data_IF_076481653942
#
_entry.id   IF_076481653942
#
_cell.length_a   1.000
_cell.length_b   1.000
_cell.length_c   1.000
_cell.angle_alpha   90.00
_cell.angle_beta   90.00
_cell.angle_gamma   90.00
#
_symmetry.space_group_name_H-M   'P 1'
#
loop_
_entity.id
_entity.type
_entity.pdbx_description
1 polymer ?
#
# COMPACT_ATOMS: atom_id res chain seq x y z
N UNK A 1 2.99 15.72 -31.38
CA UNK A 1 1.63 16.26 -32.17
C UNK A 1 1.41 17.34 -31.18
N UNK A 2 1.49 18.52 -31.17
CA UNK A 2 0.58 20.04 -30.29
C UNK A 2 -0.85 19.44 -31.11
N UNK A 3 -1.68 19.08 -30.14
CA UNK A 3 -2.70 19.00 -31.56
C UNK A 3 -3.77 20.23 -30.60
N UNK A 4 -4.08 20.75 -32.04
CA UNK A 4 -4.80 22.00 -31.59
C UNK A 4 -6.28 21.90 -30.39
N UNK A 5 -5.67 22.20 -29.29
CA UNK A 5 -7.39 21.61 -28.29
C UNK A 5 -8.90 22.28 -28.52
N UNK A 6 -8.59 23.29 -29.05
CA UNK A 6 -9.87 23.90 -30.06
C UNK A 6 -10.61 23.03 -30.80
N UNK A 7 -10.20 22.05 -31.68
CA UNK A 7 -10.32 21.51 -32.62
C UNK A 7 -10.34 20.10 -32.68
N UNK A 8 -9.35 19.54 -31.02
CA UNK A 8 -9.43 18.00 -31.34
C UNK A 8 -10.90 17.76 -30.85
N UNK A 9 -11.80 16.75 -31.52
CA UNK A 9 -13.03 16.18 -31.41
C UNK A 9 -12.55 14.30 -31.34
N UNK A 10 -11.67 13.99 -30.50
CA UNK A 10 -10.94 12.74 -30.78
C UNK A 10 -11.73 11.55 -29.88
N UNK A 11 -12.07 10.35 -30.57
CA UNK A 11 -12.80 9.67 -28.86
C UNK A 11 -12.08 8.76 -28.39
N UNK A 12 -12.08 7.82 -27.48
CA UNK A 12 -11.43 7.34 -26.49
C UNK A 12 -10.73 6.26 -27.57
N UNK A 13 -9.33 5.76 -27.50
CA UNK A 13 -8.73 4.62 -27.98
C UNK A 13 -9.56 3.74 -26.71
N UNK A 14 -9.61 1.91 -28.16
CA UNK A 14 -10.27 1.17 -27.23
C UNK A 14 -8.80 0.82 -26.31
N UNK A 15 -9.33 0.02 -25.15
CA UNK A 15 -8.77 -0.41 -23.69
C UNK A 15 -7.25 -0.92 -24.50
N UNK A 16 -7.70 -2.61 -25.05
CA UNK A 16 -7.16 -3.24 -25.89
C UNK A 16 -5.60 -2.82 -26.42
N UNK A 17 -6.22 -1.59 -27.34
CA UNK A 17 -5.12 -1.35 -28.37
C UNK A 17 -4.02 -0.29 -27.30
N UNK A 18 -4.27 0.53 -26.10
CA UNK A 18 -3.54 1.22 -24.94
C UNK A 18 -2.44 0.28 -24.74
N UNK A 19 -3.09 -0.75 -24.08
CA UNK A 19 -2.53 -2.36 -23.01
C UNK A 19 -1.75 -2.74 -23.72
N UNK A 20 -1.52 -2.59 -25.57
CA UNK A 20 -0.79 -3.03 -26.11
C UNK A 20 0.26 -1.88 -26.37
N UNK A 21 0.14 -0.59 -26.65
CA UNK A 21 0.88 0.16 -26.95
C UNK A 21 1.80 0.21 -26.11
N UNK A 22 1.47 0.03 -24.60
CA UNK A 22 1.97 0.79 -23.36
C UNK A 22 3.10 -1.07 -23.28
N UNK A 23 2.46 -2.41 -23.60
CA UNK A 23 3.50 -3.42 -23.35
C UNK A 23 4.69 -3.25 -24.74
N UNK A 24 4.42 -3.10 -25.92
CA UNK A 24 5.07 -2.93 -26.98
C UNK A 24 6.02 -1.93 -26.77
N UNK A 25 6.06 -0.81 -26.30
CA UNK A 25 6.83 0.53 -25.78
C UNK A 25 7.52 -0.26 -24.52
N UNK A 26 7.24 -0.99 -23.73
CA UNK A 26 8.21 -1.06 -22.69
C UNK A 26 8.88 -2.16 -22.89
N UNK A 27 8.28 -3.04 -24.16
CA UNK A 27 8.96 -4.14 -24.23
C UNK A 27 10.82 -3.88 -25.28
N UNK A 28 10.15 -2.47 -25.74
CA UNK A 28 11.50 -1.91 -27.08
C UNK A 28 12.29 -1.37 -25.81
N UNK A 29 12.08 -0.55 -25.16
CA UNK A 29 12.80 0.52 -24.41
C UNK A 29 13.32 -0.37 -23.36
N UNK A 30 12.69 -1.10 -22.36
CA UNK A 30 13.69 -2.05 -20.97
C UNK A 30 15.30 -2.52 -21.45
N UNK A 31 15.04 -2.78 -22.65
CA UNK A 31 16.81 -3.52 -22.94
C UNK A 31 17.61 -2.42 -23.05
N UNK A 32 17.48 -1.06 -23.56
CA UNK A 32 18.17 0.16 -23.58
C UNK A 32 18.59 0.72 -22.65
N UNK A 33 18.00 0.40 -21.55
CA UNK A 33 18.07 1.40 -19.88
C UNK A 33 18.95 0.74 -19.34
N UNK A 34 19.93 1.31 -18.86
CA UNK A 34 20.97 0.24 -18.13
C UNK A 34 19.99 -0.30 -16.41
N UNK A 35 20.69 -0.95 -16.20
CA UNK A 35 19.98 -1.82 -14.79
C UNK A 35 20.55 -1.02 -13.45
N UNK A 36 21.35 0.64 -13.51
CA UNK A 36 21.66 1.29 -12.05
C UNK A 36 22.43 2.13 -12.56
N UNK A 37 21.70 3.54 -12.28
CA UNK A 37 22.45 4.58 -12.51
C UNK A 37 23.63 4.99 -11.68
N UNK A 38 24.31 6.26 -11.55
CA UNK A 38 24.98 6.61 -10.50
C UNK A 38 25.20 7.91 -10.34
N UNK A 39 25.83 8.70 -9.12
CA UNK A 39 25.86 9.89 -8.90
C UNK A 39 24.73 10.66 -9.15
N UNK A 40 24.58 11.80 -9.97
CA UNK A 40 23.62 12.49 -10.46
C UNK A 40 22.28 11.83 -11.17
N UNK A 41 22.59 11.14 -11.50
CA UNK A 41 22.02 10.66 -12.40
C UNK A 41 20.71 9.58 -11.82
N UNK A 42 21.15 9.49 -10.19
CA UNK A 42 20.44 8.24 -9.23
C UNK A 42 18.90 8.76 -9.72
N UNK A 43 17.73 7.97 -9.57
CA UNK A 43 16.20 8.27 -9.79
C UNK A 43 15.38 8.20 -11.05
N UNK A 44 16.57 8.14 -12.43
CA UNK A 44 16.32 8.05 -12.84
C UNK A 44 15.16 6.43 -13.78
N UNK A 45 14.73 6.94 -14.33
CA UNK A 45 14.09 5.13 -14.77
C UNK A 45 14.84 4.26 -15.53
N UNK A 46 15.33 3.04 -14.36
CA UNK A 46 16.17 2.22 -15.00
C UNK A 46 15.32 0.89 -15.67
N UNK A 47 16.25 0.11 -16.42
CA UNK A 47 15.29 -1.34 -16.79
C UNK A 47 14.61 -2.34 -16.09
N UNK A 48 15.44 -2.04 -14.79
CA UNK A 48 13.92 -2.32 -13.90
C UNK A 48 12.79 -1.59 -13.51
N UNK A 49 12.45 -0.43 -13.33
CA UNK A 49 11.59 0.08 -13.36
C UNK A 49 10.78 -0.26 -14.48
N UNK A 50 11.08 0.07 -15.54
CA UNK A 50 10.50 -0.43 -17.28
C UNK A 50 9.75 -1.77 -17.18
N UNK A 51 10.64 -2.89 -16.68
CA UNK A 51 9.93 -4.03 -16.36
C UNK A 51 9.37 -4.43 -15.29
N UNK A 52 9.12 -3.78 -14.39
CA UNK A 52 8.78 -3.68 -13.18
C UNK A 52 6.93 -3.12 -13.65
N UNK A 53 6.66 -1.91 -14.63
CA UNK A 53 5.45 -1.72 -14.77
C UNK A 53 4.90 -2.28 -15.99
N UNK A 54 5.91 -3.06 -16.64
CA UNK A 54 5.56 -3.96 -17.66
C UNK A 54 4.86 -5.88 -16.72
N UNK A 55 5.75 -5.75 -15.88
CA UNK A 55 4.71 -6.75 -14.72
C UNK A 55 3.41 -5.91 -13.95
N UNK A 56 3.37 -5.19 -14.05
CA UNK A 56 2.47 -4.39 -13.31
C UNK A 56 0.92 -4.28 -14.49
N UNK A 57 1.27 -3.85 -15.93
CA UNK A 57 0.66 -4.22 -16.42
C UNK A 57 -0.26 -5.14 -17.53
N UNK A 58 0.96 -6.48 -17.07
CA UNK A 58 0.61 -8.01 -17.24
C UNK A 58 -0.21 -8.80 -16.29
N UNK A 59 0.31 -8.64 -14.45
CA UNK A 59 -0.61 -8.85 -14.00
C UNK A 59 -2.35 -8.09 -13.58
N UNK A 60 -2.41 -6.50 -14.19
CA UNK A 60 -3.74 -6.38 -14.52
C UNK A 60 -4.26 -6.62 -15.77
N UNK A 61 -4.00 -7.39 -16.79
CA UNK A 61 -4.56 -7.63 -17.92
C UNK A 61 -4.71 -9.47 -17.45
N UNK A 62 -4.32 -9.99 -16.51
CA UNK A 62 -4.30 -11.54 -15.65
C UNK A 62 -3.50 -12.54 -17.19
N UNK A 63 -2.41 -12.12 -17.71
CA UNK A 63 -1.45 -12.44 -18.08
C UNK A 63 -0.01 -12.58 -16.93
N UNK A 64 -0.55 -13.63 -16.29
CA UNK A 64 0.21 -14.62 -15.63
C UNK A 64 1.32 -15.33 -15.37
N UNK A 65 1.48 -15.68 -16.92
CA UNK A 65 2.92 -16.26 -17.59
C UNK A 65 3.93 -15.51 -18.18
N UNK A 66 3.23 -14.34 -18.69
CA UNK A 66 3.84 -13.60 -19.03
C UNK A 66 4.90 -12.76 -17.86
N UNK A 67 3.87 -12.24 -16.86
CA UNK A 67 4.23 -11.56 -15.94
C UNK A 67 5.33 -12.39 -14.56
N UNK A 68 4.76 -13.64 -14.84
CA UNK A 68 5.85 -14.64 -13.58
C UNK A 68 7.49 -14.27 -14.61
N UNK A 69 7.45 -14.61 -15.69
CA UNK A 69 8.85 -14.46 -16.95
C UNK A 69 9.30 -13.17 -16.86
N UNK A 70 8.54 -12.13 -16.66
CA UNK A 70 8.92 -10.45 -16.49
C UNK A 70 9.62 -10.53 -15.24
N UNK A 71 8.71 -10.88 -14.00
CA UNK A 71 9.48 -10.73 -12.66
C UNK A 71 10.76 -11.48 -12.80
N UNK A 72 11.00 -12.42 -13.09
CA UNK A 72 12.08 -13.64 -13.30
C UNK A 72 13.61 -12.31 -14.16
N UNK A 73 12.92 -11.88 -15.01
CA UNK A 73 13.81 -11.22 -15.63
C UNK A 73 14.60 -9.66 -14.18
N UNK A 74 13.20 -9.47 -13.70
CA UNK A 74 14.04 -7.88 -12.49
C UNK A 74 14.95 -9.17 -11.77
N UNK A 75 13.94 -10.35 -11.16
CA UNK A 75 14.90 -10.99 -10.15
C UNK A 75 16.56 -11.00 -9.81
N UNK A 76 17.01 -11.29 -11.80
CA UNK A 76 18.30 -11.08 -12.14
C UNK A 76 18.90 -9.93 -12.04
N UNK A 77 18.44 -8.42 -11.77
CA UNK A 77 19.09 -7.52 -11.88
C UNK A 77 19.67 -6.73 -10.97
N UNK A 78 19.81 -7.64 -9.70
CA UNK A 78 20.13 -7.67 -8.47
C UNK A 78 20.12 -6.44 -7.51
N UNK A 79 18.36 -6.27 -7.34
CA UNK A 79 17.81 -5.98 -6.32
C UNK A 79 17.47 -6.99 -5.10
N UNK A 80 17.15 -6.71 -3.60
CA UNK A 80 17.01 -7.47 -2.92
C UNK A 80 16.16 -6.84 -1.84
N UNK A 81 15.76 -7.55 -0.74
CA UNK A 81 14.99 -7.16 0.60
C UNK A 81 15.60 -5.66 1.41
N UNK A 82 15.31 -4.83 1.76
CA UNK A 82 16.15 -4.13 2.71
C UNK A 82 15.53 -4.64 3.36
N UNK A 83 16.71 -5.02 5.04
CA UNK A 83 16.40 -6.04 5.95
C UNK A 83 15.39 -5.01 6.96
N UNK A 84 15.47 -3.95 7.05
CA UNK A 84 14.90 -3.10 7.84
C UNK A 84 13.49 -2.38 7.79
N UNK A 85 12.22 -3.59 7.62
CA UNK A 85 10.97 -2.53 7.37
C UNK A 85 11.13 -1.63 7.42
N UNK A 86 11.02 -1.14 8.92
CA UNK A 86 10.35 0.04 9.78
C UNK A 86 11.58 0.89 8.60
N UNK A 87 12.81 0.73 8.60
CA UNK A 87 13.75 1.89 8.28
C UNK A 87 13.57 1.78 6.47
N UNK A 88 13.20 0.82 5.67
CA UNK A 88 13.32 1.00 4.35
C UNK A 88 12.65 2.25 4.12
N UNK A 89 11.24 2.84 4.93
CA UNK A 89 10.60 4.04 4.15
C UNK A 89 11.18 5.93 5.37
N UNK A 90 12.33 5.10 5.90
CA UNK A 90 13.44 6.75 6.60
C UNK A 90 14.35 7.31 5.48
N UNK A 91 14.13 8.69 5.35
CA UNK A 91 15.03 9.72 4.49
C UNK A 91 17.09 8.73 4.51
N UNK A 92 17.17 8.50 6.16
CA UNK A 92 18.59 8.12 6.22
C UNK A 92 18.63 6.47 5.00
N UNK A 93 17.56 5.90 4.62
CA UNK A 93 17.95 4.70 3.70
C UNK A 93 16.99 4.94 2.38
N UNK A 94 16.97 6.19 1.80
CA UNK A 94 16.68 6.74 0.47
C UNK A 94 17.63 5.83 -0.62
N UNK A 95 17.02 5.32 -2.00
CA UNK A 95 17.63 4.08 -2.56
C UNK A 95 18.57 3.31 -2.03
N UNK A 96 17.63 2.48 -1.03
CA UNK A 96 18.25 1.18 -0.96
C UNK A 96 18.02 0.17 -1.86
N UNK A 97 18.64 -1.11 -1.66
CA UNK A 97 18.94 -2.29 -2.39
C UNK A 97 17.07 -2.50 -2.65
N UNK A 98 16.67 -2.01 -2.30
CA UNK A 98 14.71 -2.71 -2.65
C UNK A 98 14.23 -2.14 -3.43
N UNK A 99 14.57 -0.18 -4.07
CA UNK A 99 13.69 0.81 -4.07
C UNK A 99 14.66 0.34 -5.40
N UNK A 100 13.49 0.17 -6.55
CA UNK A 100 13.31 0.12 -7.87
C UNK A 100 13.17 1.57 -8.49
N UNK A 101 12.26 2.06 -8.49
CA UNK A 101 11.96 3.58 -9.12
C UNK A 101 11.04 4.00 -7.21
N UNK A 102 11.66 5.55 -6.84
CA UNK A 102 10.92 6.51 -6.30
C UNK A 102 11.03 7.78 -7.22
N UNK A 103 10.07 8.92 -5.93
CA UNK A 103 10.11 10.04 -6.87
C UNK A 103 10.60 11.20 -5.79
N UNK A 104 11.91 11.49 -6.85
CA UNK A 104 13.13 12.39 -5.67
C UNK A 104 12.43 12.99 -5.04
N UNK A 105 12.93 13.99 -4.00
CA UNK A 105 12.57 15.09 -3.38
C UNK A 105 13.74 15.48 -2.80
N UNK A 106 13.41 16.98 -3.05
CA UNK A 106 15.33 17.81 -2.25
C UNK A 106 14.30 19.13 -1.49
N UNK A 107 14.73 18.93 -0.19
CA UNK A 107 14.36 20.33 0.57
C UNK A 107 14.95 21.38 0.16
N UNK A 108 13.81 22.25 0.67
CA UNK A 108 14.11 24.00 -0.17
C UNK A 108 13.39 23.93 -1.42
N UNK A 109 13.93 22.81 -2.68
CA UNK A 109 13.87 22.89 -4.19
C UNK A 109 12.54 22.39 -4.36
N UNK A 110 12.13 20.94 -3.77
CA UNK A 110 11.36 19.82 -4.66
C UNK A 110 11.02 19.60 -3.56
N UNK A 111 10.40 19.64 -2.65
CA UNK A 111 10.31 19.67 -0.78
C UNK A 111 8.72 18.36 -1.26
N UNK A 112 9.21 17.41 -0.09
CA UNK A 112 8.04 16.55 0.17
C UNK A 112 6.93 16.93 1.47
N UNK A 113 5.81 17.04 1.37
CA UNK A 113 5.32 17.75 2.48
C UNK A 113 4.74 16.43 3.28
N UNK A 114 4.69 15.12 3.08
CA UNK A 114 4.00 14.20 3.78
C UNK A 114 4.12 13.61 5.55
N UNK A 115 5.61 14.22 5.64
CA UNK A 115 5.66 14.13 7.25
C UNK A 115 4.48 15.52 7.61
N UNK A 116 3.98 16.85 6.89
CA UNK A 116 3.12 17.79 7.68
C UNK A 116 1.43 17.05 7.25
N UNK A 117 0.82 16.16 6.09
CA UNK A 117 -0.57 16.11 6.12
C UNK A 117 -0.68 14.56 6.75
N UNK A 118 0.41 13.40 6.95
CA UNK A 118 -0.26 12.38 7.57
C UNK A 118 -0.43 12.40 9.29
N UNK A 119 1.04 12.95 9.71
CA UNK A 119 1.03 12.58 11.18
C UNK A 119 -0.10 13.02 12.35
N UNK A 120 -0.37 12.44 13.37
CA UNK A 120 -1.59 12.79 13.99
C UNK A 120 -1.97 14.76 14.45
N UNK A 121 -2.81 14.87 14.79
CA UNK A 121 -3.00 16.51 15.13
C UNK A 121 -2.60 16.72 16.52
N UNK A 122 -1.87 15.48 17.18
CA UNK A 122 -1.20 15.74 18.52
C UNK A 122 0.23 16.26 18.51
N UNK A 123 1.04 16.04 16.88
CA UNK A 123 2.29 16.20 16.89
C UNK A 123 2.33 17.46 15.84
N UNK A 124 1.06 17.78 15.95
CA UNK A 124 0.73 18.81 14.54
C UNK A 124 0.95 18.63 13.02
N UNK A 125 0.90 17.41 12.98
CA UNK A 125 0.00 17.04 11.38
C UNK A 125 -1.39 17.20 11.25
N UNK A 126 -1.86 16.82 10.22
CA UNK A 126 -3.51 17.52 9.65
C UNK A 126 -4.27 15.97 9.87
N UNK A 127 -3.27 14.67 10.02
CA UNK A 127 -4.62 13.79 9.74
C UNK A 127 -5.00 13.13 8.86
N UNK A 128 -4.77 13.14 7.51
CA UNK A 128 -5.19 13.96 6.37
C UNK A 128 -5.48 12.48 5.96
N UNK A 129 -4.71 10.57 6.38
CA UNK A 129 -4.93 9.50 5.57
C UNK A 129 -4.75 8.52 6.95
N UNK A 130 -6.45 7.95 6.96
CA UNK A 130 -6.55 6.96 8.53
C UNK A 130 -7.24 5.58 8.04
N UNK A 131 -6.06 4.63 8.45
CA UNK A 131 -6.50 3.33 7.78
C UNK A 131 -7.35 2.64 8.64
N UNK A 132 -8.02 2.05 7.96
CA UNK A 132 -9.44 1.44 8.36
C UNK A 132 -9.17 0.05 9.62
N UNK A 133 -9.84 -0.03 10.27
CA UNK A 133 -9.55 -1.28 10.85
C UNK A 133 -9.85 -2.98 10.04
N UNK A 134 -10.23 -2.89 9.09
CA UNK A 134 -10.44 -3.82 8.07
C UNK A 134 -8.75 -3.99 7.57
N UNK A 135 -7.88 -3.13 7.46
CA UNK A 135 -6.21 -3.25 7.37
C UNK A 135 -6.16 -3.79 8.33
N UNK A 136 -6.16 -3.29 9.63
CA UNK A 136 -5.87 -3.45 11.19
C UNK A 136 -5.90 -5.33 11.29
N UNK A 137 -7.12 -5.74 10.79
CA UNK A 137 -7.46 -7.05 11.44
C UNK A 137 -6.95 -7.69 9.97
N UNK A 138 -6.07 -7.19 8.70
CA UNK A 138 -5.63 -8.14 7.90
C UNK A 138 -3.95 -8.81 8.84
N UNK A 139 -3.48 -8.05 8.95
CA UNK A 139 -2.11 -8.42 9.73
C UNK A 139 -2.49 -10.09 11.13
N UNK A 140 -1.42 -10.86 10.35
CA UNK A 140 -1.52 -12.25 11.34
C UNK A 140 -0.97 -11.64 12.83
N UNK A 141 -1.70 -13.03 13.52
CA UNK A 141 -0.86 -13.02 15.27
C UNK A 141 0.41 -13.76 14.50
N UNK A 142 1.27 -13.91 15.53
CA UNK A 142 2.77 -14.04 15.53
C UNK A 142 3.25 -15.85 15.48
N UNK A 143 1.69 -16.42 15.42
CA UNK A 143 2.28 -17.73 15.26
C UNK A 143 1.18 -18.21 13.36
N UNK A 144 1.91 -17.06 12.77
CA UNK A 144 1.09 -17.25 11.69
C UNK A 144 -0.56 -17.22 11.09
N UNK A 145 -1.25 -16.97 11.98
CA UNK A 145 -2.66 -17.14 11.89
C UNK A 145 -3.38 -15.95 11.56
N UNK A 146 -4.54 -15.92 11.06
CA UNK A 146 -5.50 -14.65 10.88
C UNK A 146 -6.12 -14.56 12.82
N UNK A 147 -6.60 -13.64 12.81
CA UNK A 147 -7.38 -12.95 14.30
C UNK A 147 -7.96 -13.96 14.32
N UNK A 148 -9.15 -14.47 13.38
CA UNK A 148 -10.31 -15.28 13.46
C UNK A 148 -9.72 -17.00 13.90
N UNK A 149 -8.59 -17.01 13.27
CA UNK A 149 -7.60 -18.66 13.92
C UNK A 149 -6.79 -18.75 14.74
N UNK A 150 -6.21 -17.66 15.19
CA UNK A 150 -4.82 -17.44 16.07
C UNK A 150 -5.95 -17.77 17.78
N UNK A 151 -5.36 -18.77 18.20
CA UNK A 151 -5.84 -18.86 20.11
C UNK A 151 -4.83 -17.55 20.39
N UNK A 152 -4.09 -16.57 20.40
CA UNK A 152 -3.67 -16.18 21.08
C UNK A 152 -3.83 -14.57 20.64
N UNK A 153 -4.48 -14.92 19.52
CA UNK A 153 -5.65 -13.12 19.83
C UNK A 153 -6.29 -13.29 20.76
N UNK A 154 -6.09 -11.44 21.48
CA UNK A 154 -6.60 -11.18 22.58
C UNK A 154 -7.30 -9.81 21.88
N UNK A 155 -8.85 -10.00 22.01
CA UNK A 155 -9.76 -8.77 21.70
C UNK A 155 -9.55 -7.74 22.43
N UNK A 156 -9.20 -7.81 24.10
CA UNK A 156 -8.71 -6.66 24.95
C UNK A 156 -7.80 -5.79 25.03
N UNK A 157 -6.97 -6.67 23.96
CA UNK A 157 -4.95 -6.41 23.49
C UNK A 157 -4.98 -6.67 22.26
N UNK A 158 -5.86 -5.80 21.51
CA UNK A 158 -5.58 -6.26 20.10
C UNK A 158 -4.39 -6.16 19.04
N UNK A 159 -3.86 -5.36 19.58
CA UNK A 159 -2.17 -5.24 18.64
C UNK A 159 -1.40 -5.79 19.28
N UNK A 160 -1.50 -6.95 20.50
CA UNK A 160 -0.27 -7.35 20.98
C UNK A 160 -0.48 -8.57 20.15
N UNK A 161 1.43 -9.10 20.29
CA UNK A 161 1.46 -10.17 19.28
C UNK A 161 0.97 -10.51 18.02
N UNK A 162 1.33 -9.32 17.38
CA UNK A 162 0.72 -8.99 15.80
C UNK A 162 1.96 -9.26 15.23
N UNK A 163 1.66 -9.51 13.67
CA UNK A 163 2.92 -9.05 12.72
C UNK A 163 3.53 -7.81 13.07
N UNK A 164 4.97 -7.66 13.14
CA UNK A 164 5.45 -6.83 13.16
C UNK A 164 5.42 -5.65 12.21
N UNK A 165 4.88 -6.08 11.09
CA UNK A 165 4.63 -4.82 10.37
C UNK A 165 3.14 -3.74 10.29
N UNK A 166 2.58 -4.29 11.55
CA UNK A 166 1.07 -3.61 12.10
C UNK A 166 2.08 -2.67 12.63
N UNK A 167 2.75 -2.31 13.79
CA UNK A 167 3.55 -1.70 14.59
C UNK A 167 4.62 -0.53 13.55
N UNK A 168 4.79 -1.10 12.36
CA UNK A 168 5.82 -0.17 11.30
C UNK A 168 5.63 0.43 10.72
N UNK A 169 3.71 0.00 10.25
CA UNK A 169 2.99 0.52 9.36
C UNK A 169 2.23 1.64 9.74
N UNK A 170 1.47 1.47 11.30
CA UNK A 170 -0.14 2.00 11.81
C UNK A 170 0.64 2.42 13.30
N UNK A 171 0.17 3.75 13.19
CA UNK A 171 0.33 4.05 14.42
C UNK A 171 -1.19 3.89 15.48
N UNK A 172 -1.34 3.14 16.24
CA UNK A 172 -2.86 2.59 16.77
C UNK A 172 -2.88 3.09 18.44
N UNK A 173 -3.44 3.06 19.05
CA UNK A 173 -4.25 3.39 20.64
C UNK A 173 -3.42 2.55 21.81
N UNK A 174 -2.19 3.10 22.37
CA UNK A 174 -1.70 2.86 23.18
C UNK A 174 -0.42 2.25 22.76
N UNK A 175 0.33 2.49 21.67
CA UNK A 175 1.60 2.62 21.01
C UNK A 175 2.34 3.85 21.10
N UNK A 176 3.60 3.27 21.55
CA UNK A 176 4.51 4.40 21.65
C UNK A 176 4.64 5.46 20.40
N UNK A 177 4.27 6.63 20.41
CA UNK A 177 5.04 7.61 19.56
C UNK A 177 4.98 8.94 19.50
N UNK A 178 6.27 9.14 19.09
CA UNK A 178 6.87 11.24 19.78
C UNK A 178 7.19 11.05 21.08
N UNK A 179 6.99 9.89 21.65
CA UNK A 179 7.64 9.92 22.79
C UNK A 179 6.24 9.95 23.94
N UNK A 180 5.54 9.66 23.30
CA UNK A 180 4.03 9.43 24.40
C UNK A 180 3.09 8.37 23.71
N UNK A 181 2.29 7.94 25.02
CA UNK A 181 1.49 6.65 24.00
C UNK A 181 0.21 7.57 23.23
N UNK A 182 -0.08 6.80 22.34
CA UNK A 182 -0.66 7.59 21.37
C UNK A 182 -2.46 6.97 21.90
N UNK A 183 -3.30 8.28 22.04
CA UNK A 183 -4.31 8.47 22.32
C UNK A 183 -5.43 9.00 21.83
N UNK A 184 -6.33 8.05 20.55
CA UNK A 184 -7.41 8.54 20.27
C UNK A 184 -8.53 7.74 20.08
N UNK A 185 -9.02 7.29 21.44
CA UNK A 185 -9.91 6.45 21.61
C UNK A 185 -10.69 6.75 22.55
N UNK A 186 -10.25 7.80 23.15
CA UNK A 186 -10.78 7.81 24.50
C UNK A 186 -11.73 9.37 24.50
N UNK A 187 -12.98 8.98 24.53
CA UNK A 187 -14.27 10.12 24.05
C UNK A 187 -14.22 10.88 25.72
N UNK A 188 -13.57 11.26 26.38
CA UNK A 188 -13.39 12.01 28.07
C UNK A 188 -13.03 12.86 28.03
N UNK A 189 -11.27 12.24 27.04
CA UNK A 189 -10.09 12.95 27.19
C UNK A 189 -10.05 14.41 26.50
N UNK A 190 -10.23 15.93 26.88
CA UNK A 190 -10.15 16.95 25.70
C UNK A 190 -8.96 17.26 25.44
N UNK A 191 -7.40 16.63 25.54
CA UNK A 191 -6.52 16.81 25.14
C UNK A 191 -5.70 15.55 24.58
N UNK A 192 -6.50 14.46 23.99
CA UNK A 192 -6.61 13.59 23.52
C UNK A 192 -6.92 13.83 21.83
N UNK A 193 -6.35 12.99 20.85
CA UNK A 193 -6.71 13.08 19.29
C UNK A 193 -7.89 12.80 18.86
N UNK A 194 -8.97 11.96 19.89
CA UNK A 194 -9.99 12.02 19.69
C UNK A 194 -10.61 13.26 19.66
N UNK A 195 -10.42 14.36 20.12
CA UNK A 195 -11.06 15.82 20.56
C UNK A 195 -10.19 16.78 19.54
N UNK A 196 -9.47 16.45 19.02
CA UNK A 196 -8.48 17.17 18.36
C UNK A 196 -9.21 18.04 17.28
N UNK A 197 -9.35 19.47 17.56
CA UNK A 197 -10.30 20.06 16.65
C UNK A 197 -10.55 20.28 15.00
N UNK A 198 -8.79 20.36 14.79
CA UNK A 198 -8.28 19.71 13.35
C UNK A 198 -7.55 18.79 13.17
N UNK A 199 -7.78 17.91 12.19
CA UNK A 199 -7.11 16.59 11.79
C UNK A 199 -6.98 15.93 13.02
N UNK A 200 -8.18 15.23 13.52
CA UNK A 200 -8.16 14.17 14.51
C UNK A 200 -8.23 12.55 13.14
N UNK A 201 -7.66 11.64 13.69
CA UNK A 201 -8.26 10.16 12.75
C UNK A 201 -9.32 9.88 12.51
N UNK A 202 -10.24 9.94 11.44
CA UNK A 202 -11.91 9.24 11.77
C UNK A 202 -11.92 7.90 11.97
N UNK A 203 -10.89 7.39 12.21
CA UNK A 203 -10.41 5.58 12.39
C UNK A 203 -9.90 5.67 13.87
N UNK A 204 -9.20 6.41 14.34
CA UNK A 204 -8.37 6.40 15.36
C UNK A 204 -7.27 5.82 15.28
N UNK A 205 -6.81 5.73 14.01
CA UNK A 205 -5.61 5.01 13.30
C UNK A 205 -4.68 6.33 12.71
N UNK A 206 -3.66 6.23 12.58
CA UNK A 206 -2.61 6.95 11.32
C UNK A 206 -1.35 6.05 10.73
N UNK A 207 -1.45 6.36 9.71
CA UNK A 207 -0.05 5.73 9.06
C UNK A 207 1.34 6.16 9.95
N UNK A 208 2.21 5.33 9.67
CA UNK A 208 3.40 5.15 10.98
C UNK A 208 4.40 5.00 9.49
N UNK A 209 4.45 4.26 8.05
CA UNK A 209 5.15 4.20 7.27
C UNK A 209 5.22 5.88 7.03
N UNK A 210 6.62 6.12 6.53
CA UNK A 210 7.03 7.49 5.85
C UNK A 210 7.01 8.57 7.01
N UNK A 211 6.36 8.32 8.39
CA UNK A 211 6.32 9.16 9.11
C UNK A 211 7.33 9.08 10.45
N UNK A 212 8.11 8.57 11.01
CA UNK A 212 8.79 7.87 11.97
C UNK A 212 9.31 8.69 12.00
N UNK A 213 10.14 9.37 13.35
CA UNK A 213 10.61 9.71 14.07
C UNK A 213 10.67 11.65 13.34
N UNK A 214 9.69 11.95 13.67
CA UNK A 214 9.77 13.44 13.27
C UNK A 214 10.64 14.55 13.83
N UNK A 215 11.15 14.00 14.77
CA UNK A 215 12.50 14.59 15.43
C UNK A 215 13.49 14.70 14.84
N UNK A 216 13.56 13.62 13.66
CA UNK A 216 14.72 13.79 12.69
C UNK A 216 14.42 15.33 11.79
N UNK A 217 13.43 15.94 11.72
CA UNK A 217 13.21 16.47 10.54
C UNK A 217 13.43 18.12 11.12
N UNK A 218 13.85 18.84 10.54
CA UNK A 218 13.85 20.41 10.93
C UNK A 218 12.09 21.08 10.18
N UNK A 219 12.02 20.85 9.87
CA UNK A 219 10.82 20.93 9.10
C UNK A 219 9.81 20.04 8.45
N UNK A 220 8.88 19.54 9.11
CA UNK A 220 7.64 18.59 8.36
C UNK A 220 7.03 18.53 7.27
N UNK A 221 6.88 20.19 6.55
CA UNK A 221 6.40 20.60 5.48
C UNK A 221 7.77 20.54 4.69
N UNK A 222 9.37 20.82 4.87
CA UNK A 222 9.91 20.77 3.95
C UNK A 222 11.08 19.84 4.00
N UNK A 223 10.71 18.34 3.24
CA UNK A 223 11.70 17.05 3.61
C UNK A 223 12.12 16.65 1.98
N UNK A 224 13.20 16.24 2.10
CA UNK A 224 13.50 15.50 0.81
C UNK A 224 13.51 14.02 0.88
N UNK A 225 12.22 13.27 1.62
CA UNK A 225 11.83 11.75 1.71
C UNK A 225 11.53 12.28 0.73
N UNK A 226 11.69 10.95 -0.23
CA UNK A 226 11.28 10.32 -1.24
C UNK A 226 10.49 9.30 -1.47
N UNK A 227 9.59 9.39 -2.19
CA UNK A 227 8.10 8.62 -2.26
C UNK A 227 8.18 7.49 -3.32
N UNK A 228 8.33 6.17 -3.07
CA UNK A 228 8.78 4.65 -3.26
C UNK A 228 7.16 4.44 -3.96
N UNK A 229 7.79 4.18 -5.48
CA UNK A 229 6.47 3.88 -6.07
C UNK A 229 6.65 2.70 -6.85
N UNK A 230 7.98 1.92 -7.02
CA UNK A 230 8.64 0.57 -7.01
C UNK A 230 9.57 -0.42 -6.40
N UNK A 231 9.13 -1.42 -5.88
CA UNK A 231 10.23 -1.68 -5.05
C UNK A 231 10.03 -3.59 -4.96
N UNK A 232 11.03 -4.37 -5.07
CA UNK A 232 11.53 -5.43 -5.28
C UNK A 232 10.20 -6.40 -4.11
N UNK A 233 9.88 -6.14 -3.04
CA UNK A 233 8.69 -7.08 -2.17
C UNK A 233 7.88 -7.68 -3.88
N UNK A 234 7.20 -6.03 -4.13
CA UNK A 234 6.38 -5.94 -4.91
C UNK A 234 6.14 -7.10 -5.89
N UNK A 235 7.83 -7.20 -6.82
CA UNK A 235 8.28 -7.99 -7.77
C UNK A 235 8.06 -9.66 -7.35
N UNK A 236 8.60 -9.77 -5.80
CA UNK A 236 8.32 -11.28 -5.49
C UNK A 236 6.78 -11.31 -5.36
N UNK A 237 6.15 -10.80 -4.68
CA UNK A 237 4.52 -11.14 -4.57
C UNK A 237 3.60 -10.60 -6.32
N UNK A 238 4.41 -10.42 -7.18
CA UNK A 238 4.12 -10.43 -8.65
C UNK A 238 4.31 -11.79 -9.31
N UNK A 239 5.81 -12.06 -8.86
CA UNK A 239 5.64 -13.24 -8.95
C UNK A 239 4.68 -14.36 -8.76
N UNK A 240 5.19 -14.83 -7.22
CA UNK A 240 3.98 -15.74 -6.25
C UNK A 240 2.63 -15.55 -6.58
N UNK A 241 2.31 -14.87 -6.78
CA UNK A 241 0.37 -14.71 -7.38
C UNK A 241 0.64 -15.34 -9.19
N UNK A 242 1.14 -14.31 -10.19
CA UNK A 242 1.23 -15.05 -11.19
C UNK A 242 1.49 -16.60 -11.31
N UNK A 243 2.49 -17.24 -10.38
CA UNK A 243 3.02 -18.69 -10.37
C UNK A 243 1.46 -19.23 -9.81
N UNK A 244 1.08 -19.20 -8.82
CA UNK A 244 -0.14 -19.37 -7.72
C UNK A 244 -1.21 -19.41 -8.86
N UNK A 245 -1.66 -18.59 -9.88
CA UNK A 245 -2.96 -18.40 -10.89
C UNK A 245 -2.53 -19.37 -11.57
N UNK A 246 -1.58 -20.13 -12.18
CA UNK A 246 -1.20 -20.85 -13.53
C UNK A 246 -1.05 -22.40 -12.40
N UNK A 247 -1.49 -22.45 -11.22
CA UNK A 247 -1.61 -23.69 -10.67
C UNK A 247 -0.02 -24.23 -10.14
N UNK A 248 1.37 -23.52 -10.82
CA UNK A 248 2.53 -23.61 -10.49
C UNK A 248 3.39 -23.52 -9.25
N UNK A 249 2.43 -24.24 -8.02
CA UNK A 249 3.26 -23.84 -6.38
C UNK A 249 4.44 -24.86 -6.33
N UNK A 250 5.33 -24.11 -6.98
CA UNK A 250 6.68 -24.82 -6.28
C UNK A 250 7.25 -23.85 -5.21
N UNK A 251 8.79 -24.35 -4.96
CA UNK A 251 10.02 -24.34 -4.05
C UNK A 251 10.18 -22.29 -4.20
N UNK A 252 10.17 -22.15 -5.61
CA UNK A 252 10.48 -20.63 -6.08
C UNK A 252 9.04 -20.01 -5.17
N UNK A 253 7.88 -20.19 -5.79
CA UNK A 253 6.60 -19.63 -5.06
C UNK A 253 6.85 -19.32 -3.38
N UNK A 254 7.18 -20.55 -2.03
CA UNK A 254 7.56 -20.25 -0.88
C UNK A 254 8.66 -19.50 -0.75
N UNK A 255 9.59 -19.53 -1.73
CA UNK A 255 10.79 -18.85 -1.41
C UNK A 255 10.66 -17.18 -1.77
N UNK A 256 9.80 -17.23 -2.43
CA UNK A 256 9.20 -15.78 -2.96
C UNK A 256 8.66 -14.68 -1.49
N UNK A 257 7.58 -15.60 -0.94
CA UNK A 257 6.47 -15.48 -0.20
C UNK A 257 7.29 -15.51 1.70
N UNK A 258 8.01 -16.26 1.75
CA UNK A 258 8.93 -16.57 2.73
C UNK A 258 10.05 -15.69 2.65
N UNK A 259 10.77 -15.26 1.74
CA UNK A 259 11.95 -14.29 2.01
C UNK A 259 11.25 -13.00 2.52
N UNK A 260 10.28 -12.85 2.18
CA UNK A 260 9.28 -11.01 2.71
C UNK A 260 8.77 -11.59 3.85
N UNK A 261 8.25 -12.87 4.18
CA UNK A 261 7.85 -13.02 6.09
C UNK A 261 8.92 -13.18 6.83
N UNK A 262 10.10 -13.58 6.58
CA UNK A 262 11.09 -13.53 7.24
C UNK A 262 12.28 -12.32 7.23
N UNK A 263 11.87 -11.33 6.33
CA UNK A 263 11.97 -10.41 6.80
C UNK A 263 11.42 -9.36 8.07
N UNK A 264 10.07 -9.70 7.74
CA UNK A 264 8.99 -9.47 8.47
C UNK A 264 8.90 -9.96 10.35
N UNK A 265 10.18 -10.84 10.02
CA UNK A 265 9.95 -11.44 11.50
C UNK A 265 8.94 -12.34 11.70
N UNK A 266 7.94 -12.72 10.63
CA UNK A 266 6.87 -13.88 10.66
C UNK A 266 7.34 -15.51 10.25
N UNK A 267 6.99 -16.34 10.66
CA UNK A 267 6.87 -17.29 10.30
C UNK A 267 6.54 -17.96 9.07
N UNK A 268 7.29 -19.09 8.59
CA UNK A 268 7.53 -19.42 7.14
C UNK A 268 5.91 -19.70 6.74
N UNK A 269 5.94 -20.06 5.56
CA UNK A 269 4.25 -20.49 4.75
C UNK A 269 3.80 -21.81 5.18
N UNK A 270 2.88 -22.20 6.48
CA UNK A 270 2.42 -23.41 6.54
C UNK A 270 1.84 -24.10 5.72
N UNK A 271 3.15 -24.96 5.18
CA UNK A 271 2.64 -25.78 3.87
C UNK A 271 1.27 -27.20 3.89
N UNK A 272 0.98 -27.17 5.18
CA UNK A 272 -0.10 -27.69 5.52
C UNK A 272 -1.42 -27.44 5.54
N UNK A 273 -1.05 -26.11 5.95
CA UNK A 273 -2.98 -25.32 5.96
C UNK A 273 -2.66 -24.86 4.28
N UNK A 274 -1.24 -24.31 3.90
CA UNK A 274 -1.68 -23.18 2.00
C UNK A 274 -1.45 -24.32 1.16
N UNK A 275 -1.86 -25.74 1.34
CA UNK A 275 -1.41 -26.90 0.27
C UNK A 275 -1.99 -27.19 -0.98
N UNK A 276 -2.94 -25.83 -1.51
CA UNK A 276 -3.32 -25.90 -2.86
C UNK A 276 -3.97 -24.40 -3.44
N UNK A 277 -4.28 -24.24 -4.41
CA UNK A 277 -4.71 -22.97 -5.27
C UNK A 277 -5.26 -21.98 -4.13
N UNK A 278 -6.17 -22.52 -4.33
CA UNK A 278 -7.23 -21.47 -3.42
C UNK A 278 -6.58 -20.98 -2.16
N UNK A 279 -5.85 -21.99 -1.28
CA UNK A 279 -5.23 -21.32 0.00
C UNK A 279 -4.27 -20.36 -0.34
N UNK A 280 -3.01 -20.83 -0.83
CA UNK A 280 -2.22 -20.07 -1.77
C UNK A 280 -2.63 -18.61 -2.23
N UNK A 281 -3.52 -18.46 -2.99
CA UNK A 281 -4.39 -17.21 -3.30
C UNK A 281 -4.99 -16.73 -2.21
N UNK A 282 -6.26 -17.14 -1.34
CA UNK A 282 -5.83 -16.34 -0.26
C UNK A 282 -4.72 -15.30 0.86
N UNK A 283 -3.63 -16.78 0.82
CA UNK A 283 -2.32 -16.23 1.47
C UNK A 283 -1.56 -14.81 0.82
N UNK A 284 -1.28 -14.96 -0.38
CA UNK A 284 -0.63 -14.14 -1.68
C UNK A 284 -1.16 -13.14 -1.37
N UNK A 285 -2.64 -12.75 -1.54
CA UNK A 285 -3.72 -11.66 -1.70
C UNK A 285 -3.33 -10.81 -0.23
N UNK A 286 -3.38 -11.69 0.95
CA UNK A 286 -3.04 -11.32 2.52
C UNK A 286 -1.86 -10.65 2.64
N UNK A 287 -0.52 -11.33 1.99
CA UNK A 287 0.92 -10.96 2.49
C UNK A 287 0.88 -9.35 1.32
N UNK A 288 0.51 -9.40 0.07
CA UNK A 288 0.24 -8.17 -0.89
C UNK A 288 -0.03 -6.92 0.58
N UNK A 289 -1.60 -7.38 0.71
CA UNK A 289 -2.27 -5.97 1.55
C UNK A 289 -1.38 -5.76 2.85
N UNK A 290 -0.79 -6.92 3.36
CA UNK A 290 -0.09 -6.40 4.67
C UNK A 290 1.25 -5.18 4.38
N UNK A 291 1.96 -6.10 3.09
CA UNK A 291 3.71 -5.56 3.05
C UNK A 291 3.55 -4.70 2.26
N UNK A 292 2.27 -4.20 1.19
CA UNK A 292 2.37 -2.83 0.28
C UNK A 292 0.86 -1.89 1.10
N UNK A 293 0.80 -2.30 2.55
CA UNK A 293 0.19 -0.91 2.39
C UNK A 293 0.34 0.06 3.17
N UNK A 294 -0.66 1.33 1.99
CA UNK A 294 -0.51 2.33 2.23
C UNK A 294 1.13 2.88 1.18
N UNK A 295 0.91 2.10 0.31
CA UNK A 295 1.29 2.19 -0.52
C UNK A 295 1.13 2.17 -2.30
N UNK A 296 -0.52 3.04 -2.13
CA UNK A 296 -0.72 3.33 -3.13
C UNK A 296 -1.74 1.86 -4.42
N UNK A 297 -1.56 0.51 -3.86
CA UNK A 297 -1.31 -0.40 -4.53
C UNK A 297 -2.83 -1.22 -4.81
N UNK A 298 -3.60 -1.29 -3.30
CA UNK A 298 -4.44 -1.84 -2.84
C UNK A 298 -5.85 -1.70 -3.54
N UNK A 299 -6.01 -0.54 -4.40
CA UNK A 299 -7.40 0.01 -5.21
C UNK A 299 -7.01 -1.01 -6.34
N UNK A 300 -5.83 -0.68 -7.06
CA UNK A 300 -5.63 -1.95 -8.09
C UNK A 300 -5.69 -3.33 -8.14
N UNK A 301 -5.12 -3.54 -6.68
CA UNK A 301 -5.27 -4.94 -6.55
C UNK A 301 -7.19 -5.42 -6.24
N UNK A 302 -7.81 -4.82 -5.54
CA UNK A 302 -9.53 -5.01 -6.11
C UNK A 302 -10.06 -4.65 -7.29
N UNK A 303 -9.78 -3.93 -7.55
CA UNK A 303 -10.41 -3.99 -9.45
C UNK A 303 -10.09 -4.89 -10.07
N UNK A 304 -8.74 -5.34 -10.13
CA UNK A 304 -8.14 -6.73 -10.90
C UNK A 304 -8.62 -8.19 -10.54
N UNK A 305 -9.08 -8.11 -9.14
CA UNK A 305 -9.51 -9.34 -8.27
C UNK A 305 -11.09 -9.35 -8.88
N UNK A 306 -11.67 -8.07 -9.13
CA UNK A 306 -12.88 -8.14 -8.93
C UNK A 306 -13.55 -8.54 -7.80
N UNK A 307 -12.91 -8.03 -6.68
CA UNK A 307 -13.81 -7.63 -5.44
C UNK A 307 -14.20 -6.86 -4.40
N UNK A 308 -14.54 -5.84 -5.43
CA UNK A 308 -14.69 -4.47 -4.83
C UNK A 308 -16.16 -4.31 -4.19
N UNK A 309 -17.32 -5.52 -5.09
CA UNK A 309 -18.62 -5.66 -4.11
C UNK A 309 -18.48 -6.48 -2.96
N UNK A 310 -17.08 -6.85 -2.75
CA UNK A 310 -17.66 -7.92 -1.46
C UNK A 310 -16.33 -7.26 -0.29
N UNK A 311 -15.74 -6.32 -0.73
CA UNK A 311 -15.01 -5.82 0.58
C UNK A 311 -14.84 -4.16 0.49
N UNK A 312 -16.00 -3.01 -0.49
CA UNK A 312 -16.27 -2.05 -0.18
C UNK A 312 -17.46 -1.44 -0.03
N UNK A 313 -18.80 -2.26 0.42
CA UNK A 313 -19.80 -2.21 0.92
C UNK A 313 -20.15 -2.09 2.71
N UNK A 314 -21.09 -1.68 2.98
CA UNK A 314 -21.11 -1.19 4.39
C UNK A 314 -20.51 -0.68 5.55
N UNK A 315 -20.85 -0.88 6.49
CA UNK A 315 -19.76 0.32 7.55
C UNK A 315 -18.39 0.28 7.78
N UNK A 316 -17.45 1.27 7.53
CA UNK A 316 -16.21 1.40 7.96
C UNK A 316 -16.46 1.42 8.89
N UNK A 317 -15.31 0.76 9.51
CA UNK A 317 -15.00 1.05 11.17
C UNK A 317 -13.48 1.68 11.52
N UNK A 318 -13.22 2.21 13.00
CA UNK A 318 -12.10 2.44 12.95
C UNK A 318 -11.98 1.07 14.70
N UNK A 319 -11.09 2.06 15.38
CA UNK A 319 -10.75 1.69 16.73
C UNK A 319 -11.97 1.04 17.86
N UNK A 320 -11.65 0.25 18.77
CA UNK A 320 -12.62 0.42 19.51
C UNK A 320 -12.07 1.19 20.78
N UNK A 321 -13.28 2.11 21.09
CA UNK A 321 -13.32 3.17 22.21
C UNK A 321 -12.57 2.59 23.41
N UNK A 322 -11.96 3.78 24.62
CA UNK A 322 -11.93 3.18 25.60
C UNK A 322 -10.81 4.38 25.70
N UNK A 323 -10.20 3.54 27.29
CA UNK A 323 -9.48 4.50 27.64
C UNK A 323 -7.65 4.22 27.34
N UNK A 324 -6.48 4.99 27.36
CA UNK A 324 -5.15 4.74 27.21
C UNK A 324 -4.83 5.31 28.48
N UNK A 325 -4.16 4.58 29.18
CA UNK A 325 -3.06 4.82 30.02
C UNK A 325 -1.71 5.78 29.38
N UNK A 326 -1.44 6.41 30.32
CA UNK A 326 -0.83 7.25 30.21
C UNK A 326 0.84 7.24 30.57
N UNK A 327 1.03 6.31 30.76
CA UNK A 327 2.75 5.82 31.66
C UNK A 327 2.79 4.55 31.35
N UNK A 328 1.85 3.98 30.54
CA UNK A 328 1.87 2.33 30.15
C UNK A 328 1.97 1.99 28.60
N UNK A 329 0.59 2.79 28.51
CA UNK A 329 -0.30 2.70 27.11
C UNK A 329 -1.51 1.21 27.24
N UNK A 330 -1.19 0.86 28.12
CA UNK A 330 -2.54 0.13 28.37
C UNK A 330 -3.80 0.57 27.92
N UNK A 331 -4.68 -0.49 27.78
CA UNK A 331 -5.71 -0.85 26.96
C UNK A 331 -6.86 -0.80 27.87
N UNK A 332 -7.87 -0.29 28.01
CA UNK A 332 -9.08 -0.33 28.69
C UNK A 332 -10.41 -0.28 28.02
N UNK A 333 -10.47 -1.17 26.89
CA UNK A 333 -11.47 -1.24 25.64
C UNK A 333 -12.91 -1.51 26.12
N UNK A 334 -13.90 -0.86 25.63
CA UNK A 334 -15.41 -1.18 25.16
C UNK A 334 -15.36 -2.12 23.95
N UNK A 335 -16.41 -2.25 24.21
CA UNK A 335 -17.60 -3.36 22.95
C UNK A 335 -17.74 -2.22 21.20
N UNK A 336 -17.46 -0.98 21.79
CA UNK A 336 -17.94 -0.02 20.63
C UNK A 336 -16.65 0.64 19.79
N UNK A 337 -16.80 0.09 18.65
CA UNK A 337 -15.99 1.03 17.24
C UNK A 337 -16.53 2.41 16.91
N UNK A 338 -15.40 3.14 16.80
CA UNK A 338 -15.51 4.25 15.88
C UNK A 338 -15.84 3.53 14.18
N UNK A 339 -17.34 4.32 14.27
CA UNK A 339 -18.41 4.13 12.77
C UNK A 339 -17.82 5.32 11.78
N UNK A 340 -17.31 5.23 10.99
CA UNK A 340 -16.89 6.02 10.00
C UNK A 340 -17.51 6.48 9.40
N UNK A 341 -18.24 5.81 8.03
CA UNK A 341 -19.07 5.76 7.25
C UNK A 341 -19.98 4.74 6.24
N UNK A 342 -20.34 4.88 5.96
CA UNK A 342 -21.64 3.78 5.23
C UNK A 342 -21.10 3.92 4.04
N UNK A 343 -20.26 2.21 2.80
CA UNK A 343 -20.03 3.09 1.75
C UNK A 343 -21.08 2.03 1.18
N UNK A 344 -21.19 2.44 -0.40
CA UNK A 344 -21.78 1.60 -0.98
C UNK A 344 -21.46 1.52 -2.75
N UNK A 345 -21.14 0.17 -3.35
CA UNK A 345 -20.44 -0.29 -4.33
C UNK A 345 -21.31 -0.76 -5.14
N UNK A 346 -21.67 -0.16 -6.14
CA UNK A 346 -22.25 -0.92 -7.56
C UNK A 346 -21.47 -1.24 -8.63
N UNK A 347 -21.26 -2.60 -8.75
CA UNK A 347 -20.13 -3.28 -9.71
C UNK A 347 -20.62 -2.99 -10.96
N UNK A 348 -22.32 -2.72 -11.57
CA UNK A 348 -22.18 -2.33 -13.13
C UNK A 348 -21.38 -0.83 -13.37
N UNK A 349 -21.25 -0.15 -12.44
CA UNK A 349 -20.42 1.06 -12.98
C UNK A 349 -19.39 1.69 -11.69
N UNK A 350 -19.14 1.24 -10.57
CA UNK A 350 -18.69 1.73 -10.19
C UNK A 350 -16.49 0.70 -9.91
N UNK A 351 -16.69 0.46 -10.66
CA UNK A 351 -15.20 -0.37 -10.87
C UNK A 351 -14.70 0.60 -12.08
N UNK A 352 -15.70 1.61 -12.90
CA UNK A 352 -14.88 2.78 -13.47
C UNK A 352 -15.16 4.03 -12.67
N UNK A 353 -14.65 5.28 -13.07
CA UNK A 353 -15.24 6.53 -12.59
C UNK A 353 -15.55 7.61 -13.75
N UNK A 354 -16.37 7.92 -13.57
CA UNK A 354 -17.23 8.86 -14.34
C UNK A 354 -16.49 10.00 -14.80
N UNK A 355 -16.84 10.26 -16.19
CA UNK A 355 -15.67 11.18 -16.93
C UNK A 355 -16.52 12.54 -16.56
N UNK A 356 -15.36 13.56 -16.48
CA UNK A 356 -16.25 14.79 -15.97
C UNK A 356 -16.94 15.31 -17.12
N UNK A 357 -18.26 16.12 -16.54
CA UNK A 357 -19.11 16.51 -17.53
C UNK A 357 -18.79 17.26 -18.91
N UNK A 358 -17.57 18.34 -18.22
CA UNK A 358 -16.97 19.48 -18.74
C UNK A 358 -16.24 18.85 -19.71
N UNK A 359 -15.34 17.31 -19.73
CA UNK A 359 -14.87 16.68 -20.81
C UNK A 359 -15.61 16.47 -22.09
N UNK A 360 -16.63 15.83 -21.44
CA UNK A 360 -18.16 15.39 -22.53
C UNK A 360 -18.35 16.77 -23.31
N UNK A 361 -18.70 17.58 -22.65
CA UNK A 361 -18.81 19.44 -23.46
C UNK A 361 -17.57 19.56 -24.34
N UNK A 362 -16.54 19.42 -23.61
CA UNK A 362 -15.22 19.96 -24.58
C UNK A 362 -15.18 18.85 -25.67
N UNK A 363 -15.05 17.78 -25.23
CA UNK A 363 -15.19 16.61 -26.70
C UNK A 363 -16.36 15.64 -26.82
N UNK A 364 -17.11 15.98 -27.49
CA UNK A 364 -18.17 15.36 -27.51
C UNK A 364 -18.22 14.10 -28.28
N UNK A 365 -16.93 13.36 -28.91
CA UNK A 365 -16.74 12.04 -29.26
C UNK A 365 -16.60 10.99 -28.29
N UNK A 366 -16.20 11.89 -27.13
CA UNK A 366 -16.14 11.00 -25.88
C UNK A 366 -17.21 10.49 -24.86
N UNK A 367 -18.12 9.28 -25.16
CA UNK A 367 -19.04 8.73 -24.42
C UNK A 367 -18.29 8.23 -23.04
N UNK A 368 -19.67 8.80 -22.48
CA UNK A 368 -19.29 8.02 -20.78
C UNK A 368 -19.23 6.69 -20.71
N UNK A 369 -18.34 6.51 -19.39
CA UNK A 369 -18.00 5.53 -18.86
C UNK A 369 -19.97 4.70 -18.65
N UNK A 370 -20.35 3.35 -18.60
CA UNK A 370 -21.87 2.96 -18.51
C UNK A 370 -21.74 2.72 -16.84
N UNK A 371 -23.24 3.35 -17.07
CA UNK A 371 -24.30 3.70 -15.38
C UNK A 371 -24.10 4.99 -15.03
N UNK A 372 -22.98 6.06 -15.70
CA UNK A 372 -22.77 7.58 -15.04
C UNK A 372 -23.86 8.52 -16.24
#
# INVERSE_FOLDING_TARGET
EVLDIKNSNLPRTPKAEVEQFILDELTEIAPTLPDKYRGGDVGRVTKGAALTLRARMEIFKGDYAACAATCEQIMKLGYSLFQDYKGLFKIANVNNEEVIMDVQYVENLAKNSILGVMPPASVGGWSSINPTQALVDTYECMDGKTIKESTNYNPKDPYKDRDPRLAATIIYPGCLYEGSYFNSIDIKDPTGDYYAPYGRSKTGYHPRKYIDNLSDYADMWNTGMNAIVMRYAEVLLMYAESKIELGQIDESVYKALNDIRKRAGMLEVDRTVYNNQAKMRELVRRERRVELAMEGLRWFDICRWRIAEEVMPGQVYGALLGTVDAGTGALNLTDERIKVEIRLFDPAKNYLWPIPQSVIDATPAIEQNPGY
#
